data_IF_386430274190
#
_entry.id   IF_386430274190
#
_cell.length_a   1.000
_cell.length_b   1.000
_cell.length_c   1.000
_cell.angle_alpha   90.00
_cell.angle_beta   90.00
_cell.angle_gamma   90.00
#
_symmetry.space_group_name_H-M   'P 1'
#
loop_
_entity.id
_entity.type
_entity.pdbx_description
1 polymer ?
#
# COMPACT_ATOMS: atom_id res chain seq x y z
N UNK A 1 14.53 11.13 -35.91
CA UNK A 1 15.16 10.62 -35.71
C UNK A 1 14.86 9.80 -34.22
N UNK A 2 15.04 8.84 -34.11
CA UNK A 2 15.22 8.06 -33.00
C UNK A 2 15.97 8.16 -31.62
N UNK A 3 16.09 8.58 -31.02
CA UNK A 3 16.79 8.65 -29.42
C UNK A 3 16.55 7.94 -28.62
N UNK A 4 18.11 7.25 -27.96
CA UNK A 4 17.76 5.88 -27.08
C UNK A 4 17.51 6.40 -25.77
N UNK A 5 16.82 7.22 -25.15
CA UNK A 5 16.32 6.88 -23.63
C UNK A 5 15.55 7.74 -23.13
N UNK A 6 14.87 8.33 -24.36
CA UNK A 6 13.59 8.97 -23.43
C UNK A 6 12.11 8.48 -24.96
N UNK A 7 10.88 7.43 -23.78
CA UNK A 7 9.76 7.35 -24.91
C UNK A 7 8.92 8.74 -24.46
N UNK A 8 8.59 9.40 -25.29
CA UNK A 8 7.31 10.36 -24.80
C UNK A 8 6.13 10.09 -25.40
N UNK A 9 5.14 9.68 -24.94
CA UNK A 9 3.88 9.20 -25.50
C UNK A 9 3.33 10.57 -26.48
N UNK A 10 2.93 10.15 -27.87
CA UNK A 10 2.52 11.16 -28.52
C UNK A 10 1.22 11.45 -28.01
N UNK A 11 0.40 12.49 -28.37
CA UNK A 11 -0.93 12.83 -27.98
C UNK A 11 -1.86 12.06 -28.24
N UNK A 12 -2.15 10.70 -29.56
CA UNK A 12 -2.78 10.12 -29.29
C UNK A 12 -2.21 9.49 -27.99
N UNK A 13 -1.24 8.78 -28.28
CA UNK A 13 -0.70 8.17 -26.96
C UNK A 13 -1.32 8.23 -25.74
N UNK A 14 -1.32 9.44 -25.22
CA UNK A 14 -1.90 10.06 -23.80
C UNK A 14 -3.32 9.53 -23.85
N UNK A 15 -4.44 9.94 -25.01
CA UNK A 15 -5.63 9.49 -24.74
C UNK A 15 -5.75 8.17 -24.97
N UNK A 16 -4.96 6.97 -25.47
CA UNK A 16 -5.15 5.60 -25.58
C UNK A 16 -4.70 4.85 -24.22
N UNK A 17 -4.03 5.79 -23.13
CA UNK A 17 -3.35 5.09 -22.52
C UNK A 17 -3.85 4.70 -21.33
N UNK A 18 -5.62 5.24 -20.71
CA UNK A 18 -6.30 4.53 -19.75
C UNK A 18 -7.09 3.69 -20.32
N UNK A 19 -7.66 3.86 -21.52
CA UNK A 19 -8.08 2.44 -22.35
C UNK A 19 -7.28 1.33 -22.44
N UNK A 20 -5.93 1.12 -22.37
CA UNK A 20 -4.66 -0.03 -22.44
C UNK A 20 -4.86 -0.30 -21.49
N UNK A 21 -4.25 0.45 -19.84
CA UNK A 21 -4.70 0.23 -18.91
C UNK A 21 -6.08 -0.56 -18.55
N UNK A 22 -7.12 -0.36 -18.91
CA UNK A 22 -8.56 -0.81 -18.71
C UNK A 22 -8.50 -2.06 -19.03
N UNK A 23 -7.90 -2.48 -19.86
CA UNK A 23 -7.69 -3.70 -21.19
C UNK A 23 -6.70 -4.69 -19.97
N UNK A 24 -6.00 -4.08 -20.06
CA UNK A 24 -4.90 -5.64 -19.01
C UNK A 24 -5.85 -5.44 -18.09
N UNK A 25 -6.54 -4.28 -17.11
CA UNK A 25 -6.57 -4.52 -15.77
C UNK A 25 -8.02 -5.97 -15.81
N UNK A 26 -8.66 -5.83 -16.90
CA UNK A 26 -9.82 -6.56 -17.15
C UNK A 26 -9.33 -8.42 -17.32
N UNK A 27 -8.31 -8.49 -18.52
CA UNK A 27 -7.24 -9.23 -18.66
C UNK A 27 -7.12 -10.17 -17.18
N UNK A 28 -6.54 -9.34 -16.48
CA UNK A 28 -5.73 -10.08 -15.25
C UNK A 28 -6.60 -10.86 -14.81
N UNK A 29 -7.93 -9.82 -14.35
CA UNK A 29 -9.27 -10.55 -13.36
C UNK A 29 -10.01 -11.34 -14.53
N UNK A 30 -9.72 -11.94 -15.55
CA UNK A 30 -10.16 -13.12 -16.21
C UNK A 30 -9.19 -13.90 -16.09
N UNK A 31 -8.03 -14.10 -16.10
CA UNK A 31 -6.83 -15.35 -15.46
C UNK A 31 -6.97 -15.31 -14.30
N UNK A 32 -7.39 -14.59 -13.41
CA UNK A 32 -7.17 -14.85 -12.25
C UNK A 32 -8.70 -15.57 -11.56
N UNK A 33 -9.74 -15.29 -12.38
CA UNK A 33 -11.24 -15.54 -12.07
C UNK A 33 -11.19 -17.76 -12.21
N UNK A 34 -10.30 -17.89 -13.38
CA UNK A 34 -10.35 -19.53 -13.99
C UNK A 34 -8.92 -19.94 -12.90
N UNK A 35 -8.05 -19.50 -12.15
CA UNK A 35 -7.22 -19.90 -11.18
C UNK A 35 -7.16 -19.84 -9.55
N UNK A 36 -8.08 -20.94 -9.58
CA UNK A 36 -9.19 -21.03 -8.31
C UNK A 36 -8.10 -21.64 -7.21
N UNK A 37 -7.60 -20.50 -6.59
CA UNK A 37 -7.49 -20.81 -5.01
C UNK A 37 -7.67 -19.61 -4.65
N UNK A 38 -8.67 -19.09 -3.35
CA UNK A 38 -8.75 -18.00 -2.75
C UNK A 38 -7.33 -17.55 -2.56
N UNK A 39 -7.47 -16.37 -3.05
CA UNK A 39 -5.82 -15.41 -2.89
C UNK A 39 -6.28 -14.61 -1.36
N UNK A 40 -5.34 -15.29 -0.73
CA UNK A 40 -5.16 -14.67 0.51
C UNK A 40 -4.13 -13.99 0.89
N UNK A 41 -4.81 -12.42 1.83
CA UNK A 41 -3.22 -11.29 1.69
C UNK A 41 -3.51 -11.23 2.80
N UNK A 42 -2.62 -11.34 3.82
CA UNK A 42 -2.49 -11.22 5.51
C UNK A 42 -1.43 -9.76 5.94
N UNK A 43 -2.42 -9.01 6.10
CA UNK A 43 -1.28 -7.56 6.25
C UNK A 43 -1.44 -6.89 7.94
N UNK A 44 -0.53 -6.73 8.37
CA UNK A 44 -0.12 -6.62 9.45
C UNK A 44 -0.24 -4.63 9.26
N UNK A 45 -0.72 -4.14 10.18
CA UNK A 45 -0.86 -2.64 10.17
C UNK A 45 -0.30 -2.37 12.10
N UNK A 46 0.21 -1.45 11.78
CA UNK A 46 0.88 -0.82 13.29
C UNK A 46 -0.68 0.18 13.85
N UNK A 47 -0.53 -0.15 14.86
CA UNK A 47 -2.02 0.87 15.74
C UNK A 47 -1.74 2.44 15.56
N UNK A 48 -0.81 2.21 15.45
CA UNK A 48 -0.55 3.96 15.11
C UNK A 48 -0.14 4.51 13.94
N UNK A 49 -0.22 4.09 13.08
CA UNK A 49 0.05 4.34 11.84
C UNK A 49 -1.83 4.65 11.04
N UNK A 50 -1.65 5.91 10.65
CA UNK A 50 -2.72 6.07 10.04
C UNK A 50 -2.71 6.31 8.90
N UNK A 51 -2.34 4.92 8.21
CA UNK A 51 -2.77 4.85 6.88
C UNK A 51 -3.36 6.19 5.53
N UNK A 52 -3.26 6.62 5.00
CA UNK A 52 -3.42 7.72 4.17
C UNK A 52 -4.72 7.09 3.10
N UNK A 53 -5.75 7.27 3.31
CA UNK A 53 -6.59 6.60 2.35
C UNK A 53 -6.81 5.13 2.08
N UNK A 54 -6.46 4.47 3.24
CA UNK A 54 -6.53 3.00 3.41
C UNK A 54 -7.92 2.68 2.68
N UNK A 55 -9.04 2.95 2.81
CA UNK A 55 -10.06 2.61 2.50
C UNK A 55 -10.27 2.82 0.72
N UNK A 56 -9.57 3.61 0.22
CA UNK A 56 -9.62 4.02 -1.40
C UNK A 56 -8.38 2.70 -1.74
N UNK A 57 -7.50 2.09 -0.83
CA UNK A 57 -6.51 1.20 -1.29
C UNK A 57 -7.56 0.06 -0.99
N UNK A 58 -7.48 -0.11 -0.39
CA UNK A 58 -8.68 -1.59 0.17
C UNK A 58 -9.81 -1.59 -1.50
N UNK A 59 -10.36 -0.65 -1.87
CA UNK A 59 -11.25 -0.18 -2.67
C UNK A 59 -11.09 -0.81 -3.84
N UNK A 60 -9.53 -0.40 -4.02
CA UNK A 60 -8.53 -0.44 -5.46
C UNK A 60 -8.32 -1.96 -5.53
N UNK A 61 -7.67 -2.40 -4.84
CA UNK A 61 -7.19 -3.99 -4.53
C UNK A 61 -8.81 -5.26 -4.65
N UNK A 62 -9.73 -4.68 -4.04
CA UNK A 62 -11.39 -5.42 -4.17
C UNK A 62 -11.43 -4.97 -5.83
N UNK A 63 -11.07 -3.82 -6.25
CA UNK A 63 -11.78 -4.16 -8.15
C UNK A 63 -10.50 -5.01 -8.97
N UNK A 64 -9.47 -4.49 -8.28
CA UNK A 64 -8.35 -5.18 -9.21
C UNK A 64 -8.41 -7.25 -9.43
N UNK A 65 -8.75 -7.35 -8.04
CA UNK A 65 -8.64 -8.99 -7.43
C UNK A 65 -10.36 -9.13 -6.52
N UNK A 66 -11.56 -8.75 -7.22
CA UNK A 66 -12.61 -9.73 -6.42
C UNK A 66 -12.18 -10.93 -5.49
N UNK A 67 -11.48 -11.67 -6.16
CA UNK A 67 -11.19 -13.08 -5.21
C UNK A 67 -10.58 -12.67 -4.06
N UNK A 68 -9.73 -11.73 -3.77
CA UNK A 68 -8.32 -11.70 -2.78
C UNK A 68 -9.66 -11.44 -1.20
N UNK A 69 -9.33 -12.21 -0.44
CA UNK A 69 -9.84 -12.64 0.29
C UNK A 69 -8.51 -11.90 1.60
N UNK A 70 -8.98 -10.39 1.74
CA UNK A 70 -7.78 -9.69 3.07
C UNK A 70 -8.10 -9.81 4.49
N UNK A 71 -6.82 -10.35 5.08
CA UNK A 71 -6.31 -10.63 6.75
C UNK A 71 -6.13 -9.29 6.87
N UNK A 72 -6.13 -8.71 7.97
CA UNK A 72 -5.65 -7.61 9.12
C UNK A 72 -5.36 -8.13 10.30
N UNK A 73 -4.21 -7.66 10.36
CA UNK A 73 -3.60 -8.20 11.91
C UNK A 73 -3.12 -6.47 12.32
N UNK A 74 -3.78 -6.06 13.89
CA UNK A 74 -3.49 -4.92 14.11
C UNK A 74 -2.20 -5.15 15.20
N UNK A 75 -0.78 -4.52 15.47
CA UNK A 75 -0.32 -4.47 16.53
C UNK A 75 0.45 -3.99 16.47
N UNK A 76 2.06 -3.90 17.61
CA UNK A 76 3.21 -2.94 17.60
C UNK A 76 3.79 -3.45 16.44
N UNK A 77 4.68 -2.32 16.14
CA UNK A 77 5.71 -2.43 15.14
C UNK A 77 6.50 -4.01 14.45
N UNK A 78 7.03 -3.60 16.52
CA UNK A 78 8.07 -4.50 17.02
C UNK A 78 7.18 -6.27 16.57
N UNK A 79 6.06 -6.13 16.99
CA UNK A 79 5.53 -7.86 17.02
C UNK A 79 5.01 -7.83 15.42
N UNK A 80 4.76 -7.13 14.75
CA UNK A 80 4.15 -7.31 13.32
C UNK A 80 5.66 -7.31 12.26
N UNK A 81 6.54 -6.91 12.91
CA UNK A 81 7.88 -6.90 11.99
C UNK A 81 8.04 -8.51 12.63
N UNK A 82 7.97 -9.39 13.66
CA UNK A 82 8.21 -10.66 14.12
C UNK A 82 7.79 -11.69 13.16
N UNK A 83 6.39 -11.12 13.30
CA UNK A 83 5.16 -11.68 12.49
C UNK A 83 5.82 -11.84 10.82
N UNK A 84 5.85 -11.23 10.33
CA UNK A 84 6.31 -10.96 9.67
C UNK A 84 8.02 -11.55 8.91
N UNK A 85 8.74 -11.73 9.72
CA UNK A 85 9.99 -12.61 9.74
C UNK A 85 9.62 -14.22 9.70
N UNK A 86 8.46 -14.61 10.54
CA UNK A 86 8.22 -15.71 10.74
C UNK A 86 7.28 -16.40 9.19
N UNK A 87 7.09 -15.19 8.19
CA UNK A 87 6.07 -15.12 7.65
C UNK A 87 4.42 -15.48 7.49
N UNK A 88 4.42 -15.12 9.03
CA UNK A 88 2.75 -15.49 9.15
C UNK A 88 1.99 -14.01 8.65
N UNK A 89 2.71 -12.97 8.17
CA UNK A 89 1.85 -11.99 7.60
C UNK A 89 2.82 -12.20 5.79
N UNK A 90 1.84 -11.40 5.32
CA UNK A 90 2.58 -11.21 3.38
C UNK A 90 2.75 -10.14 3.17
N UNK A 91 2.48 -9.06 4.25
CA UNK A 91 3.75 -7.70 4.00
C UNK A 91 2.85 -7.07 6.13
N UNK A 92 3.78 -5.82 5.99
CA UNK A 92 3.62 -5.39 7.54
C UNK A 92 3.88 -3.84 6.93
N UNK A 93 2.66 -3.21 7.39
CA UNK A 93 2.96 -1.59 7.82
C UNK A 93 3.48 -0.84 8.85
N UNK A 94 4.68 -1.03 8.88
CA UNK A 94 5.39 -0.22 10.27
C UNK A 94 5.32 0.98 10.34
N UNK A 95 5.41 1.96 11.97
CA UNK A 95 6.16 2.83 11.95
C UNK A 95 7.54 2.88 12.61
N UNK A 96 7.97 4.06 12.00
CA UNK A 96 9.57 4.14 12.65
C UNK A 96 9.91 5.34 13.07
N UNK A 97 10.07 6.01 14.56
CA UNK A 97 10.35 6.82 14.89
C UNK A 97 12.07 6.69 15.12
N UNK A 98 12.65 8.42 14.82
CA UNK A 98 13.84 8.79 15.41
C UNK A 98 14.53 8.26 16.36
N UNK A 99 15.57 7.37 16.46
CA UNK A 99 16.26 6.85 17.51
C UNK A 99 16.13 5.85 17.78
N UNK A 100 15.25 5.04 17.22
CA UNK A 100 14.69 3.69 17.15
C UNK A 100 16.33 3.09 16.21
N UNK A 101 16.13 1.42 16.60
CA UNK A 101 17.20 1.38 15.31
C UNK A 101 17.02 1.33 13.83
N UNK A 102 17.59 1.39 12.58
CA UNK A 102 17.71 1.79 11.31
C UNK A 102 16.74 1.17 11.02
N UNK A 103 15.97 1.94 9.76
CA UNK A 103 14.93 0.88 9.21
C UNK A 103 15.44 -0.60 8.57
N UNK A 104 14.92 -1.25 8.16
CA UNK A 104 14.84 -2.62 7.71
C UNK A 104 15.35 -2.63 5.96
N UNK A 105 16.55 -2.92 5.45
CA UNK A 105 16.94 -2.61 4.09
C UNK A 105 15.95 -3.63 2.92
N UNK A 106 14.90 -3.88 3.41
CA UNK A 106 14.00 -4.39 2.34
C UNK A 106 12.38 -3.52 2.62
N UNK A 107 12.46 -2.30 3.54
CA UNK A 107 11.39 -1.78 3.75
C UNK A 107 11.06 -0.27 2.68
N UNK A 108 9.95 -0.17 2.90
CA UNK A 108 10.09 0.80 1.40
C UNK A 108 8.92 2.13 2.64
N UNK A 109 9.64 3.19 2.55
CA UNK A 109 8.92 4.49 2.91
C UNK A 109 7.63 4.88 1.90
N UNK A 110 6.53 4.73 3.01
CA UNK A 110 5.09 4.55 2.40
C UNK A 110 4.51 6.05 2.53
N UNK A 111 4.93 7.00 4.09
CA UNK A 111 4.81 8.14 4.33
C UNK A 111 5.44 8.69 5.34
N UNK A 112 5.36 9.99 5.48
CA UNK A 112 5.98 10.72 6.99
C UNK A 112 4.71 11.37 7.55
N UNK A 113 4.68 10.65 8.81
CA UNK A 113 3.67 11.30 9.46
C UNK A 113 3.91 12.85 10.48
N UNK A 114 3.54 13.98 10.05
CA UNK A 114 4.00 15.08 10.79
C UNK A 114 2.92 15.30 12.37
N UNK A 115 4.23 14.86 13.55
CA UNK A 115 3.95 15.12 14.77
C UNK A 115 3.44 16.43 15.32
N UNK A 116 2.27 16.63 15.58
CA UNK A 116 1.36 18.44 15.75
C UNK A 116 1.01 17.76 17.52
N UNK A 117 0.91 18.98 18.19
CA UNK A 117 0.44 19.42 19.46
C UNK A 117 -0.48 19.56 19.22
N UNK A 118 -1.80 18.93 20.24
CA UNK A 118 -3.63 19.09 19.66
C UNK A 118 -3.46 19.42 21.05
N UNK A 119 -4.20 21.01 21.22
CA UNK A 119 -5.32 21.42 22.38
C UNK A 119 -6.44 21.45 21.88
N UNK A 120 -7.59 21.97 23.10
CA UNK A 120 -8.54 22.26 23.01
C UNK A 120 -8.70 23.57 22.35
N UNK A 121 -9.75 23.85 21.48
CA UNK A 121 -9.73 25.42 20.85
C UNK A 121 -9.66 26.39 21.91
N UNK A 122 -10.45 26.36 23.31
CA UNK A 122 -9.92 27.41 24.48
C UNK A 122 -9.05 26.92 25.46
N UNK A 123 -7.52 26.47 24.71
CA UNK A 123 -6.70 26.23 25.53
C UNK A 123 -5.75 27.45 25.85
N UNK A 124 -5.40 27.99 26.81
CA UNK A 124 -4.58 28.48 27.10
C UNK A 124 -2.81 28.30 27.78
N UNK A 125 -1.78 28.29 26.91
CA UNK A 125 -0.76 28.15 27.77
C UNK A 125 -0.77 29.19 28.91
N UNK A 126 0.27 28.59 30.57
CA UNK A 126 0.44 29.24 31.51
C UNK A 126 1.86 29.03 31.89
#
# INVERSE_FOLDING_TARGET
ARTPRVVKLAADGENFLPAARALLDAHDRALGAIAAGTHRLSLGVSEHVAVPDLPAVLTSLHRQDPGLSLEMHLGTSTNLLAQYDERRLDAAIVRHEPGEDPPREDGTLLFTEPLAWLAAPDWTPR
#
